data_IF_126732538654
#
_entry.id   IF_126732538654
#
_cell.length_a   1.000
_cell.length_b   1.000
_cell.length_c   1.000
_cell.angle_alpha   90.00
_cell.angle_beta   90.00
_cell.angle_gamma   90.00
#
_symmetry.space_group_name_H-M   'P 1'
#
loop_
_entity.id
_entity.type
_entity.pdbx_description
1 polymer ?
#
# COMPACT_ATOMS: atom_id res chain seq x y z
N UNK A 1 12.56 -10.15 2.88
CA UNK A 1 11.93 -9.14 3.42
C UNK A 1 10.66 -8.72 3.59
N UNK A 2 9.96 -8.61 4.37
CA UNK A 2 8.03 -8.08 4.18
C UNK A 2 7.75 -7.11 4.52
N UNK A 3 6.71 -6.15 3.88
CA UNK A 3 6.27 -4.90 4.33
C UNK A 3 4.97 -5.18 4.09
N UNK A 4 4.50 -4.44 5.50
CA UNK A 4 2.69 -4.45 5.88
C UNK A 4 2.09 -2.98 5.69
N UNK A 5 1.55 -2.87 4.72
CA UNK A 5 1.09 -1.30 4.21
C UNK A 5 -0.77 -1.54 5.27
N UNK A 6 -0.31 -0.30 5.67
CA UNK A 6 -1.58 -0.14 7.11
C UNK A 6 -2.13 0.94 6.36
N UNK A 7 -3.44 0.96 6.30
CA UNK A 7 -5.06 1.90 6.34
C UNK A 7 -5.95 1.04 7.01
N UNK A 8 -6.75 2.47 7.04
CA UNK A 8 -8.15 2.08 8.02
C UNK A 8 -9.15 0.57 7.50
N UNK A 9 -9.37 0.68 6.34
CA UNK A 9 -10.26 0.09 5.87
C UNK A 9 -10.03 -1.37 5.05
N UNK A 10 -8.87 -0.97 4.70
CA UNK A 10 -7.61 -1.83 3.85
C UNK A 10 -8.67 -2.45 2.57
N UNK A 11 -9.15 -1.17 1.99
CA UNK A 11 -9.84 -1.58 0.07
C UNK A 11 -9.08 -0.53 -0.83
N UNK A 12 -8.75 0.68 -0.56
CA UNK A 12 -7.79 1.10 -1.50
C UNK A 12 -6.53 1.72 -1.46
N UNK A 13 -6.16 2.41 -0.74
CA UNK A 13 -5.15 3.14 -0.23
C UNK A 13 -3.77 1.98 -0.36
N UNK A 14 -4.14 0.81 0.93
CA UNK A 14 -3.14 0.20 1.26
C UNK A 14 -3.24 -1.53 0.48
N UNK A 15 -4.52 -1.47 -0.47
CA UNK A 15 -4.68 -2.60 -1.47
C UNK A 15 -3.14 -2.13 -2.88
N UNK A 16 -3.98 -0.76 -3.30
CA UNK A 16 -2.91 -0.45 -4.22
C UNK A 16 -1.05 -0.48 -3.92
N UNK A 17 -1.32 0.06 -3.08
CA UNK A 17 0.41 -0.16 -2.64
C UNK A 17 1.06 -1.62 -2.38
N UNK A 18 -0.01 -2.61 -1.96
CA UNK A 18 0.21 -4.19 -1.90
C UNK A 18 0.68 -4.54 -3.13
N UNK A 19 -0.17 -4.09 -3.52
CA UNK A 19 0.05 -4.82 -5.70
C UNK A 19 0.78 -4.06 -6.56
N UNK A 20 0.89 -2.82 -6.48
CA UNK A 20 2.19 -1.94 -7.17
C UNK A 20 3.74 -2.43 -6.67
N UNK A 21 3.71 -2.50 -5.35
CA UNK A 21 5.25 -3.15 -5.01
C UNK A 21 5.43 -4.20 -5.27
N UNK A 22 4.88 -5.38 -5.02
CA UNK A 22 4.79 -6.74 -5.40
C UNK A 22 4.94 -6.52 -6.71
N UNK A 23 4.93 -5.54 -7.77
CA UNK A 23 4.55 -5.49 -9.39
C UNK A 23 5.96 -5.36 -9.35
N UNK A 24 6.71 -4.29 -8.47
CA UNK A 24 7.85 -3.84 -8.89
C UNK A 24 9.43 -4.11 -7.30
N UNK A 25 8.57 -4.97 -6.96
CA UNK A 25 9.77 -5.15 -5.83
C UNK A 25 10.85 -6.18 -6.44
N UNK A 26 12.12 -6.06 -6.15
CA UNK A 26 12.86 -7.46 -6.62
C UNK A 26 12.87 -8.23 -6.12
N UNK A 27 13.57 -9.71 -5.83
CA UNK A 27 13.60 -11.44 -5.33
C UNK A 27 14.28 -10.23 -4.03
N UNK A 28 13.09 -11.50 -3.15
CA UNK A 28 13.27 -11.11 -1.68
C UNK A 28 12.38 -9.96 -0.81
N UNK A 29 11.69 -9.21 -1.36
CA UNK A 29 10.79 -8.45 -0.79
C UNK A 29 9.57 -8.73 -1.20
N UNK A 30 8.69 -8.80 -0.35
CA UNK A 30 7.20 -8.92 -0.94
C UNK A 30 6.41 -7.82 0.38
N UNK A 31 5.19 -7.60 -0.48
CA UNK A 31 4.20 -6.53 0.34
C UNK A 31 2.81 -7.14 0.72
N UNK A 32 2.27 -7.16 1.69
CA UNK A 32 0.97 -7.83 2.42
C UNK A 32 -0.02 -6.06 2.73
N UNK A 33 -1.15 -6.37 3.09
CA UNK A 33 -1.86 -5.22 3.76
C UNK A 33 -2.90 -5.57 4.61
N UNK A 34 -3.00 -4.59 5.28
CA UNK A 34 -4.22 -4.99 6.41
C UNK A 34 -5.10 -3.40 6.71
N UNK A 35 -5.87 -3.43 7.53
CA UNK A 35 -6.53 -2.50 7.97
C UNK A 35 -6.81 -2.64 9.56
N UNK A 36 -7.12 -1.36 10.07
CA UNK A 36 -7.29 -1.46 11.24
C UNK A 36 -8.94 -1.34 11.39
N UNK A 37 -9.62 -1.05 10.44
CA UNK A 37 -11.19 -1.70 10.31
C UNK A 37 -11.68 -1.86 8.99
N UNK A 38 -10.95 -3.41 8.93
CA UNK A 38 -11.20 -3.63 7.57
C UNK A 38 -12.84 -3.65 7.28
N UNK A 39 -13.09 -3.34 5.78
CA UNK A 39 -14.36 -3.56 5.00
C UNK A 39 -14.88 -5.08 4.86
N UNK A 40 -14.02 -6.02 4.66
CA UNK A 40 -13.85 -7.00 4.37
C UNK A 40 -14.33 -7.12 2.65
N UNK A 41 -14.19 -6.30 2.01
CA UNK A 41 -14.38 -6.03 0.44
C UNK A 41 -13.44 -5.51 -0.38
N UNK A 42 -12.67 -5.26 -0.84
CA UNK A 42 -11.77 -4.67 -1.51
C UNK A 42 -12.83 -3.67 -3.17
N UNK A 43 -12.26 -2.42 -3.16
CA UNK A 43 -13.34 -1.62 -3.70
C UNK A 43 -12.69 -1.73 -4.89
N UNK A 44 -13.84 -2.39 -5.94
CA UNK A 44 -13.97 -2.82 -7.23
C UNK A 44 -13.22 -1.31 -8.63
N UNK A 45 -13.22 -0.05 -7.96
CA UNK A 45 -12.42 0.56 -8.79
C UNK A 45 -10.60 0.64 -8.40
N UNK A 46 -10.32 -0.13 -6.97
CA UNK A 46 -9.41 -0.66 -6.76
C UNK A 46 -8.68 -1.41 -7.58
N UNK A 47 -9.52 -2.35 -8.15
CA UNK A 47 -8.75 -3.62 -8.88
C UNK A 47 -9.01 -3.08 -10.56
N UNK A 48 -9.87 -2.07 -10.86
CA UNK A 48 -9.85 -1.82 -12.15
C UNK A 48 -8.67 -0.95 -12.13
N UNK A 49 -8.62 -0.13 -11.11
CA UNK A 49 -7.20 1.09 -11.52
C UNK A 49 -6.20 0.26 -11.89
N UNK A 50 -5.61 -1.29 -11.08
CA UNK A 50 -4.95 -1.88 -11.15
C UNK A 50 -4.71 -2.64 -12.57
N UNK A 51 -5.66 -3.16 -13.13
CA UNK A 51 -6.10 -4.06 -14.13
C UNK A 51 -4.89 -2.86 -15.43
N UNK A 52 -5.94 -1.95 -15.73
CA UNK A 52 -5.58 -0.79 -16.06
C UNK A 52 -4.22 -0.42 -16.27
N UNK A 53 -3.34 -0.73 -15.05
CA UNK A 53 -1.78 -0.11 -15.50
C UNK A 53 -1.23 -1.40 -15.33
N UNK A 54 -2.23 -2.56 -16.08
CA UNK A 54 -1.15 -4.45 -16.14
C UNK A 54 -0.58 -5.02 -15.15
N UNK A 55 -1.57 -4.65 -13.48
CA UNK A 55 -0.79 -4.95 -12.57
C UNK A 55 -2.03 -6.02 -11.86
N UNK A 56 -1.31 -7.06 -11.87
CA UNK A 56 -1.76 -8.62 -11.23
C UNK A 56 -2.57 -8.16 -9.97
N UNK A 57 -4.13 -8.69 -9.68
CA UNK A 57 -4.92 -8.27 -8.92
C UNK A 57 -5.18 -9.51 -8.06
N UNK A 58 -4.51 -10.70 -8.57
CA UNK A 58 -4.27 -12.00 -7.59
C UNK A 58 -4.36 -12.20 -5.95
N UNK A 59 -5.33 -12.54 -5.58
CA UNK A 59 -4.46 -12.49 -3.91
C UNK A 59 -5.18 -11.78 -3.06
N UNK A 60 -5.79 -10.60 -3.70
CA UNK A 60 -5.88 -9.24 -2.70
C UNK A 60 -7.41 -8.95 -2.26
N UNK A 61 -7.54 -9.27 -0.50
CA UNK A 61 -8.79 -9.10 -0.14
C UNK A 61 -8.37 -8.11 1.25
N UNK A 62 -9.72 -7.83 1.65
CA UNK A 62 -9.47 -7.40 2.35
C UNK A 62 -9.33 -7.64 3.80
N UNK A 63 -8.67 -7.27 4.92
CA UNK A 63 -8.33 -8.30 5.60
C UNK A 63 -7.45 -7.05 7.21
N UNK A 64 -7.82 -7.84 8.17
CA UNK A 64 -7.13 -7.04 9.42
C UNK A 64 -5.73 -6.99 10.48
N UNK A 65 -4.80 -6.76 10.81
CA UNK A 65 -3.60 -6.71 11.49
C UNK A 65 -3.47 -8.41 12.00
N UNK A 66 -4.15 -9.06 12.60
CA UNK A 66 -4.43 -10.38 13.07
C UNK A 66 -4.37 -11.47 12.11
N UNK A 67 -4.48 -10.74 10.84
CA UNK A 67 -4.27 -12.45 9.45
C UNK A 67 -2.54 -12.28 9.53
N UNK A 68 -1.39 -11.66 10.20
CA UNK A 68 -0.31 -11.67 9.96
C UNK A 68 0.72 -11.74 11.28
N UNK A 69 -0.37 -12.02 12.46
CA UNK A 69 0.32 -12.78 13.79
C UNK A 69 1.25 -13.24 13.80
N UNK A 70 0.92 -14.32 13.07
CA UNK A 70 1.95 -15.80 13.27
C UNK A 70 2.96 -15.39 12.09
N UNK A 71 3.44 -14.43 11.26
CA UNK A 71 4.60 -14.23 10.62
C UNK A 71 4.34 -12.38 10.40
N UNK A 72 4.98 -11.86 11.26
CA UNK A 72 5.21 -10.50 11.35
C UNK A 72 5.74 -9.83 10.53
N UNK A 73 5.50 -8.65 9.96
CA UNK A 73 6.50 -7.98 8.84
C UNK A 73 7.51 -7.28 9.67
N UNK A 74 8.52 -7.13 8.63
CA UNK A 74 10.08 -6.51 8.88
C UNK A 74 9.63 -5.16 8.87
N UNK A 75 8.84 -4.43 8.56
CA UNK A 75 8.42 -2.97 8.06
C UNK A 75 7.13 -2.90 8.12
N UNK A 76 6.69 -1.73 8.28
CA UNK A 76 5.46 -1.22 8.44
C UNK A 76 5.00 -0.22 8.04
N UNK A 77 4.72 0.05 7.12
CA UNK A 77 4.20 1.59 6.36
C UNK A 77 2.43 2.26 6.31
N UNK A 78 2.57 2.93 7.29
CA UNK A 78 1.22 3.78 7.32
C UNK A 78 0.91 3.97 6.14
N UNK A 79 -0.24 4.56 5.54
CA UNK A 79 -0.98 4.97 4.34
C UNK A 79 -2.27 6.04 4.43
N UNK A 80 -2.33 6.46 5.79
CA UNK A 80 -3.28 7.45 5.70
C UNK A 80 -3.08 8.69 5.42
N UNK A 81 -4.10 9.09 5.57
CA UNK A 81 -3.90 11.18 5.66
C UNK A 81 -3.83 12.32 6.90
N UNK A 82 -2.98 12.20 7.18
CA UNK A 82 -2.58 12.78 8.58
C UNK A 82 -3.26 14.06 8.53
N UNK A 83 -2.81 14.82 7.23
CA UNK A 83 -2.89 16.32 7.19
C UNK A 83 -4.54 16.42 6.76
N UNK A 84 -5.17 15.26 6.66
CA UNK A 84 -6.86 15.86 6.52
C UNK A 84 -7.58 15.25 7.74
N UNK A 85 -6.68 14.80 8.71
CA UNK A 85 -7.05 14.57 9.89
C UNK A 85 -7.75 12.97 9.87
N UNK A 86 -7.73 12.28 8.84
CA UNK A 86 -7.63 11.17 8.99
C UNK A 86 -6.53 10.16 10.49
N UNK A 87 -7.31 9.46 10.99
CA UNK A 87 -6.79 8.73 12.27
C UNK A 87 -6.24 7.86 11.71
N UNK A 88 -4.76 7.10 12.12
CA UNK A 88 -4.12 7.00 11.56
C UNK A 88 -3.47 5.56 12.63
N UNK A 89 -3.81 4.31 11.85
CA UNK A 89 -3.51 3.02 12.56
C UNK A 89 -2.29 2.62 13.41
N UNK A 90 -1.99 2.19 14.80
CA UNK A 90 -1.29 1.92 15.56
C UNK A 90 -0.72 0.62 14.97
N UNK A 91 0.26 0.01 14.61
CA UNK A 91 1.04 -1.67 15.18
C UNK A 91 2.02 -1.19 16.00
N UNK A 92 1.22 -2.50 17.06
CA UNK A 92 2.22 -2.92 18.17
C UNK A 92 3.11 -4.00 17.68
N UNK A 93 3.85 -3.99 17.59
CA UNK A 93 5.04 -5.23 17.23
C UNK A 93 6.21 -5.01 16.72
N UNK A 94 7.22 -5.59 17.02
CA UNK A 94 8.61 -5.38 15.96
C UNK A 94 8.45 -5.08 14.81
N UNK A 95 9.04 -3.69 14.30
CA UNK A 95 9.15 -3.65 13.01
C UNK A 95 9.86 -2.20 12.66
N UNK A 96 10.58 -2.26 11.73
CA UNK A 96 10.55 -0.57 11.28
C UNK A 96 9.23 0.17 11.00
N UNK A 97 8.97 1.39 11.02
CA UNK A 97 7.79 2.25 10.86
C UNK A 97 8.22 3.39 10.24
N UNK A 98 7.27 3.04 9.03
CA UNK A 98 7.40 4.56 8.14
C UNK A 98 5.68 4.72 7.70
N UNK A 99 5.53 6.16 7.26
CA UNK A 99 4.58 6.38 6.72
C UNK A 99 4.45 7.62 5.49
N UNK A 100 3.58 7.08 4.88
CA UNK A 100 3.58 7.46 3.36
C UNK A 100 1.83 8.40 3.46
N UNK A 101 1.50 9.62 3.85
CA UNK A 101 0.65 9.89 3.62
C UNK A 101 -0.35 10.34 2.56
N UNK A 102 -0.80 9.45 1.96
CA UNK A 102 -1.69 9.50 0.75
C UNK A 102 -3.12 10.02 1.41
N UNK A 103 -3.51 10.89 0.04
CA UNK A 103 -5.20 11.54 0.47
C UNK A 103 -5.61 9.83 -0.19
N UNK A 104 -7.23 9.94 0.50
CA UNK A 104 -8.34 9.14 -0.22
C UNK A 104 -8.62 8.91 -1.58
N UNK A 105 -8.13 8.27 -2.60
CA UNK A 105 -9.21 8.91 -4.04
C UNK A 105 -10.52 8.40 -3.96
N UNK A 106 -11.02 7.70 -3.00
CA UNK A 106 -12.44 7.07 -2.75
C UNK A 106 -13.17 7.99 -2.11
N UNK A 107 -12.87 9.19 -0.91
CA UNK A 107 -13.10 10.58 -1.09
C UNK A 107 -14.01 11.62 -2.09
N UNK A 108 -13.01 11.02 -2.98
CA UNK A 108 -13.26 12.24 -4.32
C UNK A 108 -14.68 12.12 -5.16
N UNK A 109 -15.52 13.08 -5.33
CA UNK A 109 -16.77 13.13 -5.81
C UNK A 109 -17.29 13.42 -6.71
N UNK A 110 -18.12 13.53 -7.48
CA UNK A 110 -18.19 14.04 -8.87
C UNK A 110 -18.66 12.93 -10.54
N UNK A 111 -18.02 13.14 -11.55
CA UNK A 111 -18.28 12.18 -12.41
C UNK A 111 -17.28 11.24 -12.38
N UNK A 112 -17.58 10.18 -13.12
CA UNK A 112 -16.68 8.73 -12.88
C UNK A 112 -15.28 9.28 -13.62
N UNK A 113 -15.29 10.19 -14.63
CA UNK A 113 -13.62 10.01 -14.65
C UNK A 113 -13.06 11.10 -14.28
N UNK A 114 -13.08 12.18 -13.26
CA UNK A 114 -12.76 12.25 -12.17
C UNK A 114 -12.22 11.68 -10.92
N UNK A 115 -13.21 10.86 -10.86
CA UNK A 115 -13.01 9.38 -9.92
C UNK A 115 -11.63 8.71 -10.11
N UNK A 116 -11.89 7.99 -11.54
CA UNK A 116 -10.75 7.23 -12.21
C UNK A 116 -9.28 7.88 -12.21
N UNK A 117 -9.49 9.48 -12.63
CA UNK A 117 -8.55 10.13 -12.40
C UNK A 117 -7.44 10.40 -10.79
N UNK A 118 -8.51 10.36 -9.69
CA UNK A 118 -8.36 10.63 -8.85
C UNK A 118 -7.23 9.37 -8.42
N UNK A 119 -7.74 8.10 -8.45
CA UNK A 119 -7.01 6.57 -8.41
C UNK A 119 -5.86 6.81 -9.33
N UNK A 120 -5.96 6.72 -10.66
CA UNK A 120 -4.78 6.67 -11.35
C UNK A 120 -3.08 7.86 -10.28
N UNK A 121 -3.73 8.77 -10.28
CA UNK A 121 -3.00 9.95 -9.79
C UNK A 121 -1.99 9.09 -8.01
N UNK A 122 -3.33 8.63 -7.64
CA UNK A 122 -2.97 7.81 -6.42
C UNK A 122 -2.03 7.09 -6.75
N UNK A 123 -2.51 6.23 -7.79
CA UNK A 123 -1.27 4.76 -7.96
C UNK A 123 -0.42 5.61 -8.57
N UNK A 124 0.30 6.15 -9.17
CA UNK A 124 1.08 7.03 -9.92
C UNK A 124 2.44 7.35 -8.63
N UNK A 125 1.39 8.44 -7.87
CA UNK A 125 2.25 8.82 -6.44
C UNK A 125 2.66 7.33 -5.59
N UNK A 126 1.94 6.30 -5.49
CA UNK A 126 2.53 5.29 -4.83
C UNK A 126 3.95 4.75 -5.75
N UNK A 127 3.24 4.74 -6.85
CA UNK A 127 4.78 4.10 -7.94
C UNK A 127 5.79 5.23 -8.00
N UNK A 128 5.86 6.22 -7.38
CA UNK A 128 7.11 6.83 -7.19
C UNK A 128 7.68 6.56 -5.79
N UNK A 129 6.86 6.18 -4.85
CA UNK A 129 7.61 6.04 -3.51
C UNK A 129 8.13 4.91 -3.78
N UNK A 130 7.69 3.76 -4.38
CA UNK A 130 7.76 2.31 -4.63
C UNK A 130 8.99 2.18 -5.39
N UNK A 131 9.57 2.85 -5.98
CA UNK A 131 10.32 2.84 -7.19
C UNK A 131 11.60 3.78 -6.12
N UNK A 132 11.45 4.78 -5.50
CA UNK A 132 12.58 5.01 -4.60
C UNK A 132 13.09 4.38 -3.21
N UNK A 133 11.61 3.69 -2.83
CA UNK A 133 12.55 2.61 -1.23
C UNK A 133 13.00 1.62 -2.28
N UNK A 134 12.29 1.30 -3.81
CA UNK A 134 13.36 0.00 -4.05
C UNK A 134 14.74 0.06 -4.62
N UNK A 135 15.00 1.31 -4.94
CA UNK A 135 16.16 2.48 -5.74
C UNK A 135 17.68 2.19 -4.27
N UNK A 136 16.70 2.84 -3.60
CA UNK A 136 17.64 2.88 -2.26
C UNK A 136 17.80 1.55 -1.11
N UNK A 137 16.71 1.15 -1.79
CA UNK A 137 17.38 -0.54 -1.30
C UNK A 137 18.27 -1.57 -1.79
N UNK A 138 18.25 -1.42 -2.90
CA UNK A 138 19.36 -1.68 -4.00
C UNK A 138 20.38 -1.08 -4.00
N UNK A 139 20.31 0.40 -3.66
CA UNK A 139 21.86 0.77 -3.65
C UNK A 139 22.46 0.64 -2.37
N UNK A 140 21.74 0.69 -1.39
CA UNK A 140 22.43 -0.06 -0.13
C UNK A 140 23.09 -1.34 0.29
N UNK A 141 22.36 -2.25 -0.55
CA UNK A 141 22.73 -3.84 -0.85
C UNK A 141 24.14 -3.55 -1.49
N UNK A 142 24.28 -2.46 -3.04
CA UNK A 142 25.37 -2.63 -3.55
C UNK A 142 26.47 -2.23 -2.84
N UNK A 143 26.41 -1.02 -1.57
CA UNK A 143 27.37 -0.58 -0.91
C UNK A 143 27.65 -1.81 0.13
N UNK A 144 26.85 -2.44 0.62
CA UNK A 144 27.30 -3.34 1.48
C UNK A 144 28.39 -4.15 0.85
N UNK A 145 28.03 -4.86 -0.38
CA UNK A 145 28.60 -6.10 -1.33
C UNK A 145 30.22 -5.25 -1.64
N UNK A 146 30.70 -4.14 -1.27
CA UNK A 146 31.82 -3.63 -1.78
C UNK A 146 33.01 -4.21 -0.38
#
# INVERSE_FOLDING_TARGET
MRVLFMCTANSCRSILCEALFNHLAPEGFAAVSAGSFPKGQVLPRSLSTLQQAGIATDGLYSKGNDAFADNPPDIVITVCDKAAGESCPVYFGPALKAHWGLADPSDVRGEEAAIDAAFRATLAQIEQRCAASVSYTHLRAHETSL
#
